data_IF_762398935623
#
_entry.id   IF_762398935623
#
_cell.length_a   1.000
_cell.length_b   1.000
_cell.length_c   1.000
_cell.angle_alpha   90.00
_cell.angle_beta   90.00
_cell.angle_gamma   90.00
#
_symmetry.space_group_name_H-M   'P 1'
#
loop_
_entity.id
_entity.type
_entity.pdbx_description
1 polymer ?
#
# COMPACT_ATOMS: atom_id res chain seq x y z
N UNK A 1 -9.51 12.08 -1.49
CA UNK A 1 -9.41 12.58 -3.14
C UNK A 1 -8.75 12.14 -4.48
N UNK A 2 -7.79 11.64 -4.08
CA UNK A 2 -7.22 10.89 -5.49
C UNK A 2 -8.39 9.67 -5.85
N UNK A 3 -9.02 9.00 -5.07
CA UNK A 3 -10.62 8.15 -5.59
C UNK A 3 -11.23 8.86 -6.14
N UNK A 4 -11.49 9.80 -6.19
CA UNK A 4 -12.27 10.83 -6.98
C UNK A 4 -12.21 11.41 -8.48
N UNK A 5 -10.97 11.10 -8.57
CA UNK A 5 -10.13 11.47 -9.70
C UNK A 5 -10.67 10.08 -10.80
N UNK A 6 -10.12 9.16 -9.96
CA UNK A 6 -10.28 7.59 -10.52
C UNK A 6 -12.16 6.95 -11.10
N UNK A 7 -12.72 7.62 -10.22
CA UNK A 7 -14.43 7.69 -10.32
C UNK A 7 -15.04 8.49 -11.48
N UNK A 8 -14.07 9.98 -11.42
CA UNK A 8 -14.58 10.35 -12.62
C UNK A 8 -14.45 10.10 -14.16
N UNK A 9 -12.95 9.32 -14.06
CA UNK A 9 -12.89 8.74 -15.14
C UNK A 9 -13.39 7.16 -15.50
N UNK A 10 -13.72 6.67 -14.54
CA UNK A 10 -14.73 5.44 -14.60
C UNK A 10 -16.18 5.80 -14.78
N UNK A 11 -16.85 7.05 -14.82
CA UNK A 11 -18.38 7.40 -15.45
C UNK A 11 -17.84 7.40 -16.72
N UNK A 12 -16.88 8.19 -17.06
CA UNK A 12 -16.52 7.97 -18.80
C UNK A 12 -16.55 6.67 -19.83
N UNK A 13 -16.50 5.49 -19.11
CA UNK A 13 -16.16 4.40 -19.53
C UNK A 13 -17.60 3.48 -19.45
N UNK A 14 -18.54 3.99 -18.79
CA UNK A 14 -19.22 3.29 -19.03
C UNK A 14 -19.78 2.33 -17.79
N UNK A 15 -21.22 1.89 -17.69
CA UNK A 15 -21.83 1.36 -16.60
C UNK A 15 -20.87 -0.02 -16.31
N UNK A 16 -20.84 -0.93 -17.31
CA UNK A 16 -20.39 -1.68 -16.84
C UNK A 16 -18.64 -2.06 -16.30
N UNK A 17 -18.34 -1.10 -16.97
CA UNK A 17 -16.83 -1.14 -15.99
C UNK A 17 -16.89 -0.18 -14.76
N UNK A 18 -17.17 0.14 -14.83
CA UNK A 18 -17.64 0.81 -13.50
C UNK A 18 -18.33 -0.55 -12.52
N UNK A 19 -19.45 -1.31 -12.51
CA UNK A 19 -19.34 -2.37 -12.22
C UNK A 19 -18.27 -3.26 -11.68
N UNK A 20 -17.51 -3.58 -12.24
CA UNK A 20 -16.18 -4.86 -12.66
C UNK A 20 -15.53 -4.12 -11.86
N UNK A 21 -15.02 -2.59 -11.78
CA UNK A 21 -13.69 -1.85 -10.86
C UNK A 21 -15.30 -1.95 -9.27
N UNK A 22 -16.26 -1.74 -9.43
CA UNK A 22 -16.29 -1.85 -7.87
C UNK A 22 -16.86 -2.98 -7.22
N UNK A 23 -16.82 -3.99 -8.00
CA UNK A 23 -16.87 -5.45 -7.64
C UNK A 23 -15.14 -5.86 -7.12
N UNK A 24 -14.48 -5.32 -8.11
CA UNK A 24 -12.90 -5.73 -7.36
C UNK A 24 -12.31 -4.97 -6.50
N UNK A 25 -12.76 -4.10 -6.68
CA UNK A 25 -11.88 -2.93 -5.49
C UNK A 25 -12.58 -3.14 -4.12
N UNK A 26 -13.55 -3.80 -3.76
CA UNK A 26 -14.04 -4.16 -2.62
C UNK A 26 -13.33 -5.76 -2.11
N UNK A 27 -12.78 -6.43 -3.04
CA UNK A 27 -11.61 -7.43 -2.75
C UNK A 27 -10.31 -6.61 -2.70
N UNK A 28 -9.78 -5.81 -3.09
CA UNK A 28 -8.85 -5.10 -3.20
C UNK A 28 -8.63 -4.11 -1.40
N UNK A 29 -10.00 -3.96 -1.44
CA UNK A 29 -10.32 -3.29 -0.10
C UNK A 29 -9.32 -3.92 1.10
N UNK A 30 -10.03 -5.71 0.84
CA UNK A 30 -9.56 -6.49 1.96
C UNK A 30 -7.99 -6.57 1.98
N UNK A 31 -7.37 -6.59 0.86
CA UNK A 31 -5.97 -6.64 0.80
C UNK A 31 -5.33 -5.94 1.44
N UNK A 32 -5.58 -4.43 1.24
CA UNK A 32 -5.47 -3.20 1.68
C UNK A 32 -5.39 -3.50 3.05
N UNK A 33 -6.39 -3.47 3.52
CA UNK A 33 -6.45 -4.21 5.24
C UNK A 33 -5.51 -4.70 6.06
N UNK A 34 -5.39 -6.10 5.19
CA UNK A 34 -4.15 -6.76 5.64
C UNK A 34 -3.16 -6.15 5.61
N UNK A 35 -2.67 -6.06 4.56
CA UNK A 35 -0.99 -5.30 4.02
C UNK A 35 -1.04 -4.33 5.05
N UNK A 36 -1.43 -3.18 5.27
CA UNK A 36 -1.84 -1.91 5.55
C UNK A 36 -1.58 -2.22 7.33
N UNK A 37 -2.28 -3.63 7.89
CA UNK A 37 -1.88 -4.26 9.19
C UNK A 37 -0.19 -4.36 10.02
N UNK A 38 0.30 -4.86 8.37
CA UNK A 38 1.72 -5.21 8.96
C UNK A 38 2.65 -3.60 9.27
N UNK A 39 2.01 -3.04 8.23
CA UNK A 39 2.41 -1.31 8.48
C UNK A 39 2.61 -0.59 9.83
N UNK A 40 1.07 -1.19 10.74
CA UNK A 40 1.09 -0.62 11.53
C UNK A 40 1.67 -1.54 12.88
N UNK A 41 1.42 -2.74 12.47
CA UNK A 41 2.31 -3.22 13.72
C UNK A 41 3.58 -2.78 13.37
N UNK A 42 4.47 -2.73 12.59
CA UNK A 42 6.02 -2.37 12.31
C UNK A 42 6.10 -0.85 12.61
N UNK A 43 4.82 0.18 12.91
CA UNK A 43 5.14 1.35 13.17
C UNK A 43 5.21 1.38 14.63
N UNK A 44 4.10 0.76 15.24
CA UNK A 44 4.22 0.33 16.90
C UNK A 44 5.45 -0.39 17.50
N UNK A 45 5.57 -1.38 16.70
CA UNK A 45 7.13 -1.66 17.04
C UNK A 45 8.39 -0.83 16.82
N UNK A 46 8.87 0.31 15.98
CA UNK A 46 9.59 1.16 15.63
C UNK A 46 9.28 2.50 16.94
N UNK A 47 8.31 2.44 16.78
CA UNK A 47 7.58 3.40 18.28
C UNK A 47 8.69 3.28 19.55
N UNK A 48 8.20 2.08 19.94
CA UNK A 48 8.59 1.33 20.73
C UNK A 48 9.64 1.06 21.33
N UNK A 49 10.71 1.32 20.25
CA UNK A 49 12.02 0.76 20.38
C UNK A 49 12.74 2.08 20.17
N UNK A 50 12.24 2.96 19.39
CA UNK A 50 12.43 4.08 19.37
C UNK A 50 12.97 4.70 20.39
N UNK A 51 11.47 4.77 21.21
CA UNK A 51 11.40 5.36 22.82
C UNK A 51 12.62 4.67 23.46
N UNK A 52 12.99 3.51 23.61
CA UNK A 52 13.89 2.54 24.53
C UNK A 52 15.49 3.07 23.93
N UNK A 53 15.70 3.60 22.97
CA UNK A 53 16.94 3.75 22.22
C UNK A 53 17.62 2.75 21.55
N UNK A 54 16.76 1.20 21.24
CA UNK A 54 16.80 0.12 21.14
C UNK A 54 16.86 0.28 19.12
N UNK A 55 18.07 0.78 18.66
CA UNK A 55 17.98 0.63 17.01
C UNK A 55 18.49 0.07 16.50
N UNK A 56 19.31 -1.50 17.35
CA UNK A 56 18.97 -2.36 16.50
C UNK A 56 18.30 -3.15 16.33
N UNK A 57 17.08 -3.33 17.25
CA UNK A 57 16.01 -3.70 17.10
C UNK A 57 15.05 -3.33 16.03
N UNK A 58 15.48 -2.01 15.85
CA UNK A 58 14.16 -1.08 14.87
C UNK A 58 14.78 -1.95 13.63
N UNK A 59 16.12 -2.04 13.31
CA UNK A 59 16.35 -2.83 11.77
C UNK A 59 16.17 -3.65 11.58
N UNK A 60 15.98 -4.96 12.85
CA UNK A 60 15.75 -6.24 12.85
C UNK A 60 14.18 -6.32 12.77
N UNK A 61 13.28 -5.75 13.26
CA UNK A 61 11.85 -5.95 13.21
C UNK A 61 11.57 -5.08 11.84
N UNK A 62 11.73 -3.81 11.17
CA UNK A 62 11.99 -3.76 10.15
C UNK A 62 12.07 -4.62 9.27
N UNK A 63 13.19 -5.53 8.69
CA UNK A 63 13.66 -5.98 8.17
C UNK A 63 12.80 -7.64 8.11
N UNK A 64 12.08 -8.39 9.35
CA UNK A 64 11.48 -9.20 9.72
C UNK A 64 9.90 -8.89 9.31
N UNK A 65 9.65 -7.81 8.92
CA UNK A 65 7.90 -7.03 8.55
C UNK A 65 8.01 -7.15 8.03
N UNK A 66 9.07 -6.71 6.70
CA UNK A 66 9.45 -6.80 5.48
C UNK A 66 9.12 -8.74 4.75
N UNK A 67 10.09 -9.23 5.35
CA UNK A 67 9.79 -10.64 4.84
C UNK A 67 8.40 -11.19 5.39
N UNK A 68 7.88 -11.08 6.16
CA UNK A 68 6.27 -11.47 6.53
C UNK A 68 5.35 -10.78 5.82
N UNK A 69 5.58 -9.19 5.34
CA UNK A 69 4.55 -8.83 4.30
C UNK A 69 4.13 -9.10 2.78
N UNK A 70 6.08 -9.48 2.58
CA UNK A 70 6.01 -10.22 1.32
C UNK A 70 5.56 -11.39 0.65
N UNK A 71 5.93 -12.48 2.16
CA UNK A 71 5.15 -13.63 2.44
C UNK A 71 3.44 -14.27 2.44
N UNK A 72 2.89 -13.00 3.06
CA UNK A 72 1.67 -12.34 2.96
C UNK A 72 1.58 -12.18 1.39
N UNK A 73 2.07 -11.38 0.92
CA UNK A 73 1.22 -10.78 -0.52
C UNK A 73 1.53 -11.96 -1.67
N UNK A 74 2.57 -12.71 -1.25
CA UNK A 74 2.52 -13.74 -1.99
C UNK A 74 1.07 -14.91 -1.96
N UNK A 75 0.96 -15.06 -0.84
CA UNK A 75 -0.09 -15.95 -0.08
C UNK A 75 -1.35 -15.14 -0.70
N UNK A 76 -1.75 -14.14 -0.64
CA UNK A 76 -2.85 -12.93 -0.86
C UNK A 76 -3.13 -12.99 -2.28
N UNK A 77 -1.80 -13.36 -3.44
CA UNK A 77 -1.67 -13.70 -5.02
C UNK A 77 -2.41 -14.81 -5.53
N UNK A 78 -1.84 -15.39 -4.64
CA UNK A 78 -2.19 -17.22 -4.90
C UNK A 78 -4.11 -16.80 -4.41
N UNK A 79 -4.19 -16.85 -3.54
CA UNK A 79 -5.69 -16.55 -2.80
C UNK A 79 -6.30 -16.00 -4.45
N UNK A 80 -6.18 -14.72 -4.93
CA UNK A 80 -6.88 -14.13 -5.53
C UNK A 80 -6.99 -14.50 -7.12
N UNK A 81 -5.92 -15.84 -7.61
CA UNK A 81 -5.64 -16.52 -8.75
C UNK A 81 -6.39 -17.97 -8.43
N UNK A 82 -6.43 -18.43 -7.12
CA UNK A 82 -7.24 -19.60 -6.96
C UNK A 82 -8.53 -19.50 -6.89
N UNK A 83 -8.96 -18.52 -5.52
CA UNK A 83 -10.51 -18.23 -5.06
C UNK A 83 -10.96 -16.95 -5.50
N UNK A 84 -10.17 -16.34 -6.44
CA UNK A 84 -10.93 -14.59 -7.14
C UNK A 84 -12.04 -14.84 -7.41
N UNK A 85 -12.43 -15.72 -8.58
CA UNK A 85 -13.86 -15.66 -9.69
C UNK A 85 -14.67 -16.35 -8.36
N UNK A 86 -14.20 -17.30 -7.51
CA UNK A 86 -15.55 -17.31 -6.51
C UNK A 86 -15.75 -15.75 -5.92
N UNK A 87 -14.75 -15.29 -5.63
CA UNK A 87 -15.21 -14.37 -4.55
C UNK A 87 -15.94 -13.05 -4.98
N UNK A 88 -15.63 -13.11 -6.47
CA UNK A 88 -16.05 -11.72 -7.09
C UNK A 88 -17.40 -12.33 -7.81
N UNK A 89 -18.27 -13.78 -7.91
CA UNK A 89 -19.66 -14.14 -7.86
C UNK A 89 -20.18 -14.16 -6.47
N UNK A 90 -19.63 -13.49 -5.62
CA UNK A 90 -20.65 -12.85 -4.20
C UNK A 90 -21.36 -11.64 -4.77
N UNK A 91 -20.24 -10.74 -5.77
CA UNK A 91 -20.89 -9.19 -5.86
C UNK A 91 -21.48 -9.10 -7.29
N UNK A 92 -21.19 -9.88 -8.28
CA UNK A 92 -21.18 -10.12 -9.73
C UNK A 92 -22.17 -11.11 -9.96
N UNK A 93 -23.56 -11.02 -10.64
CA UNK A 93 -24.47 -12.26 -11.25
C UNK A 93 -23.81 -12.77 -11.86
N UNK A 94 -23.73 -14.17 -12.04
CA UNK A 94 -22.75 -15.57 -12.89
C UNK A 94 -23.53 -14.73 -14.78
N UNK A 95 -24.67 -14.58 -14.82
CA UNK A 95 -24.88 -14.24 -16.07
C UNK A 95 -24.36 -12.91 -16.36
N UNK A 96 -23.41 -12.17 -16.09
CA UNK A 96 -22.79 -10.79 -16.26
C UNK A 96 -20.88 -11.37 -16.40
N UNK A 97 -20.86 -12.46 -17.76
CA UNK A 97 -19.78 -12.93 -17.79
C UNK A 97 -19.02 -11.51 -18.29
N UNK A 98 -19.26 -10.88 -18.61
CA UNK A 98 -18.43 -9.57 -19.18
C UNK A 98 -17.74 -9.18 -18.09
N UNK A 99 -18.39 -8.71 -17.29
CA UNK A 99 -18.36 -7.62 -15.97
C UNK A 99 -17.23 -8.83 -14.93
N UNK A 100 -17.79 -9.98 -14.85
CA UNK A 100 -16.97 -10.98 -14.20
C UNK A 100 -15.45 -10.67 -14.60
N UNK A 101 -15.53 -11.51 -16.49
CA UNK A 101 -14.06 -11.10 -16.60
C UNK A 101 -12.98 -10.16 -16.48
N UNK A 102 -13.59 -8.76 -16.69
CA UNK A 102 -13.00 -7.57 -16.46
C UNK A 102 -12.65 -7.72 -15.09
N UNK A 103 -13.64 -7.47 -14.12
CA UNK A 103 -13.38 -7.59 -12.73
C UNK A 103 -12.19 -8.42 -12.20
N UNK A 104 -12.11 -9.76 -12.14
CA UNK A 104 -10.93 -10.48 -12.93
C UNK A 104 -9.57 -10.22 -13.05
N UNK A 105 -9.94 -10.06 -14.20
CA UNK A 105 -8.45 -9.36 -14.60
C UNK A 105 -7.83 -7.95 -14.02
N UNK A 106 -8.49 -7.48 -13.41
CA UNK A 106 -8.12 -6.19 -12.68
C UNK A 106 -7.40 -6.34 -11.40
N UNK A 107 -8.16 -7.28 -10.81
CA UNK A 107 -7.96 -7.87 -9.36
C UNK A 107 -6.75 -9.06 -9.61
N UNK A 108 -6.43 -9.67 -10.54
CA UNK A 108 -5.24 -10.51 -10.95
C UNK A 108 -4.38 -9.86 -11.01
N UNK A 109 -4.55 -8.43 -12.01
CA UNK A 109 -3.37 -7.85 -12.72
C UNK A 109 -2.71 -7.27 -11.84
N UNK A 110 -3.47 -6.56 -10.74
CA UNK A 110 -3.42 -5.66 -9.16
C UNK A 110 -2.46 -6.56 -8.15
N UNK A 111 -2.99 -7.71 -8.06
CA UNK A 111 -2.17 -8.65 -7.14
C UNK A 111 -0.80 -8.79 -7.07
N UNK A 112 -0.60 -8.82 -8.74
CA UNK A 112 0.73 -9.22 -8.80
C UNK A 112 1.66 -8.11 -7.66
N UNK A 113 1.07 -7.29 -8.02
CA UNK A 113 2.23 -5.84 -7.71
C UNK A 113 1.99 -5.72 -5.93
N UNK A 114 1.12 -6.71 -5.43
CA UNK A 114 0.87 -6.34 -3.93
C UNK A 114 2.51 -6.55 -2.79
N UNK A 115 2.98 -6.94 -3.46
CA UNK A 115 4.68 -7.12 -2.42
C UNK A 115 4.80 -5.58 -2.37
N UNK A 116 4.76 -4.83 -3.75
CA UNK A 116 5.50 -3.79 -3.91
C UNK A 116 4.56 -2.83 -2.65
N UNK A 117 3.20 -3.00 -2.81
CA UNK A 117 2.34 -2.44 -1.80
C UNK A 117 2.65 -2.52 -0.56
N UNK A 118 3.38 -3.76 -0.01
CA UNK A 118 3.56 -4.27 1.39
C UNK A 118 4.56 -3.91 1.62
N UNK A 119 5.49 -3.34 0.87
CA UNK A 119 7.23 -2.78 1.35
C UNK A 119 6.66 -1.67 1.44
N UNK A 120 5.46 -0.77 0.61
CA UNK A 120 5.28 0.77 0.74
C UNK A 120 4.73 0.98 2.36
N UNK A 121 4.20 0.28 2.47
CA UNK A 121 3.40 0.51 3.91
C UNK A 121 4.68 0.01 5.00
N UNK A 122 5.20 -1.01 5.11
CA UNK A 122 6.08 -0.95 6.15
C UNK A 122 7.11 -0.23 6.24
N UNK A 123 7.71 0.11 4.81
CA UNK A 123 8.79 1.11 4.96
C UNK A 123 8.16 3.00 5.45
N UNK A 124 6.90 3.00 4.77
CA UNK A 124 6.39 4.47 5.10
C UNK A 124 5.36 3.97 6.90
N UNK A 125 5.10 3.21 7.32
CA UNK A 125 4.72 3.36 8.69
C UNK A 125 6.19 3.44 9.39
N UNK A 126 7.02 2.55 9.11
CA UNK A 126 8.37 2.61 10.14
C UNK A 126 8.88 4.03 10.21
N UNK A 127 9.31 5.09 9.14
CA UNK A 127 9.16 6.16 9.02
C UNK A 127 8.17 6.59 9.89
N UNK A 128 6.88 6.80 10.28
CA UNK A 128 5.84 7.52 11.31
C UNK A 128 6.02 7.02 12.84
N UNK A 129 6.77 5.70 12.89
CA UNK A 129 7.30 4.74 14.23
C UNK A 129 8.42 5.98 14.93
N UNK A 130 9.40 6.22 14.06
CA UNK A 130 10.48 7.28 14.53
C UNK A 130 10.03 8.77 14.38
N UNK A 131 8.73 9.09 14.30
CA UNK A 131 8.09 10.58 14.57
C UNK A 131 8.56 11.48 12.85
N UNK A 132 8.94 10.74 12.01
CA UNK A 132 9.33 11.80 10.46
C UNK A 132 8.07 11.44 10.01
N UNK A 133 7.01 12.48 10.11
CA UNK A 133 5.52 12.66 9.04
C UNK A 133 6.09 12.90 7.70
N UNK A 134 6.55 13.82 7.58
CA UNK A 134 6.93 14.81 6.74
C UNK A 134 7.08 13.52 5.13
N UNK A 135 7.91 12.65 5.24
CA UNK A 135 8.08 12.08 4.26
C UNK A 135 6.76 11.06 3.86
N UNK A 136 6.13 10.38 4.85
CA UNK A 136 4.77 9.75 4.41
C UNK A 136 3.36 10.85 4.30
N UNK A 137 3.82 12.40 4.85
CA UNK A 137 2.74 13.05 3.40
C UNK A 137 2.92 13.38 1.93
N UNK A 138 4.74 13.63 1.51
CA UNK A 138 5.13 14.03 0.94
C UNK A 138 4.35 12.79 -0.06
N UNK A 139 4.77 11.32 0.06
CA UNK A 139 4.26 10.10 -0.69
C UNK A 139 2.74 10.06 -0.72
N UNK A 140 1.73 10.76 -0.04
CA UNK A 140 0.71 10.55 -0.41
C UNK A 140 0.13 11.76 -1.27
N UNK A 141 0.97 12.74 -1.12
CA UNK A 141 0.95 14.05 -2.47
C UNK A 141 1.35 13.36 -3.48
N UNK A 142 2.41 12.41 -3.86
CA UNK A 142 2.71 12.06 -4.73
C UNK A 142 1.63 10.91 -5.30
N UNK A 143 1.35 9.84 -4.57
CA UNK A 143 0.56 9.31 -5.17
C UNK A 143 -1.15 9.64 -5.80
N UNK A 144 -1.53 11.10 -5.26
CA UNK A 144 -2.15 11.75 -5.92
C UNK A 144 -1.73 12.84 -7.45
N UNK A 145 -0.80 12.89 -7.28
CA UNK A 145 -0.27 13.24 -9.02
C UNK A 145 0.02 12.56 -9.60
N UNK A 146 0.28 10.89 -9.35
CA UNK A 146 0.78 10.03 -10.21
C UNK A 146 -0.80 9.37 -10.45
N UNK A 147 -1.35 9.10 -9.42
CA UNK A 147 -2.77 8.55 -10.13
C UNK A 147 -3.99 9.64 -10.78
N UNK A 148 -3.42 11.18 -11.02
CA UNK A 148 -4.08 11.78 -12.07
C UNK A 148 -3.35 11.88 -12.75
N UNK A 149 -2.45 11.51 -13.35
CA UNK A 149 -1.43 11.88 -14.28
C UNK A 149 -1.88 10.12 -15.38
N UNK A 150 -1.53 9.50 -14.49
CA UNK A 150 -1.88 7.59 -14.85
C UNK A 150 -3.35 7.54 -15.73
N UNK A 151 -4.38 7.99 -14.99
CA UNK A 151 -5.43 8.39 -15.22
C UNK A 151 -5.95 9.31 -16.51
N UNK A 152 -4.93 9.86 -16.61
CA UNK A 152 -5.20 11.17 -17.37
C UNK A 152 -4.59 10.86 -18.98
N UNK A 153 -3.67 10.08 -18.85
CA UNK A 153 -2.92 9.21 -19.84
C UNK A 153 -3.52 7.94 -19.95
N UNK A 154 -3.15 6.98 -19.62
CA UNK A 154 -3.62 5.66 -20.07
C UNK A 154 -5.13 5.71 -20.15
N UNK A 155 -6.02 5.93 -19.27
CA UNK A 155 -7.26 5.65 -19.12
C UNK A 155 -7.69 6.60 -20.67
N UNK A 156 -7.12 7.65 -21.16
CA UNK A 156 -7.84 8.17 -22.32
C UNK A 156 -7.37 7.28 -23.36
N UNK A 157 -6.37 6.59 -23.22
CA UNK A 157 -5.50 5.87 -24.29
C UNK A 157 -5.88 4.45 -24.51
N UNK A 158 -5.76 3.87 -23.28
CA UNK A 158 -6.77 1.86 -23.37
C UNK A 158 -7.79 1.52 -22.77
N UNK A 159 -8.69 2.84 -22.21
CA UNK A 159 -9.41 2.42 -21.56
C UNK A 159 -9.79 1.61 -20.32
N UNK A 160 -10.38 0.99 -19.56
CA UNK A 160 -10.49 0.26 -18.76
C UNK A 160 -9.11 -0.90 -18.29
N UNK A 161 -8.37 -0.80 -19.56
CA UNK A 161 -6.96 -1.56 -18.95
C UNK A 161 -5.66 -0.77 -18.51
N UNK A 162 -6.01 0.86 -18.97
CA UNK A 162 -5.29 2.17 -18.27
C UNK A 162 -5.85 1.92 -17.05
N UNK A 163 -6.46 1.73 -16.92
CA UNK A 163 -7.05 2.13 -15.76
C UNK A 163 -6.53 1.04 -15.19
N UNK A 164 -6.26 -0.34 -14.80
CA UNK A 164 -5.83 -1.38 -14.20
C UNK A 164 -3.88 -0.99 -13.60
N UNK A 165 -3.77 -0.37 -14.16
CA UNK A 165 -2.16 -0.14 -13.98
C UNK A 165 -2.30 1.52 -13.24
N UNK A 166 -3.22 2.07 -12.83
CA UNK A 166 -3.20 3.39 -11.86
C UNK A 166 -2.85 2.89 -10.44
N UNK A 167 -3.03 2.08 -10.07
CA UNK A 167 -3.05 1.55 -8.48
C UNK A 167 -1.35 1.38 -8.32
N UNK A 168 -0.97 0.41 -9.46
CA UNK A 168 0.22 0.04 -9.02
C UNK A 168 1.49 1.13 -9.53
N UNK A 169 1.27 1.90 -10.77
CA UNK A 169 2.04 3.07 -10.49
C UNK A 169 1.95 3.78 -9.56
N UNK A 170 0.74 4.07 -8.43
CA UNK A 170 0.84 4.71 -7.74
C UNK A 170 1.99 4.31 -6.68
N UNK A 171 2.03 3.00 -6.65
CA UNK A 171 3.04 2.13 -5.32
C UNK A 171 4.24 1.70 -6.25
N UNK A 172 4.21 2.02 -7.02
CA UNK A 172 5.83 2.16 -7.63
C UNK A 172 6.59 3.47 -7.10
N UNK A 173 5.89 4.51 -7.88
CA UNK A 173 6.53 6.12 -7.48
C UNK A 173 6.43 6.13 -5.79
N UNK A 174 5.52 5.84 -5.15
CA UNK A 174 5.39 6.11 -3.48
C UNK A 174 6.68 5.03 -3.13
N UNK A 175 6.69 3.75 -3.26
CA UNK A 175 7.71 2.55 -2.77
C UNK A 175 9.51 3.54 -3.15
N UNK A 176 9.41 3.97 -4.42
CA UNK A 176 10.25 4.47 -4.56
C UNK A 176 10.58 5.53 -3.96
N UNK A 177 10.19 6.37 -3.71
CA UNK A 177 9.98 7.80 -2.78
C UNK A 177 10.31 7.55 -1.33
N UNK A 178 9.71 6.62 -0.91
CA UNK A 178 9.80 6.06 1.17
C UNK A 178 11.18 5.23 0.62
N UNK A 179 11.90 4.61 -0.03
CA UNK A 179 12.95 3.54 -0.13
C UNK A 179 14.57 4.73 -0.44
N UNK A 180 13.83 5.80 -1.22
CA UNK A 180 15.27 6.89 -2.02
C UNK A 180 15.12 7.71 -0.39
N UNK A 181 13.86 7.65 0.38
CA UNK A 181 14.22 8.73 1.51
C UNK A 181 14.71 7.76 3.11
N UNK A 182 14.14 6.47 2.65
CA UNK A 182 14.59 5.84 3.52
C UNK A 182 15.68 6.02 4.75
N UNK A 183 17.02 5.41 4.44
CA UNK A 183 18.09 5.24 4.97
C UNK A 183 18.29 7.00 5.71
N UNK A 184 18.39 7.85 4.76
CA UNK A 184 19.00 9.22 5.42
C UNK A 184 17.62 9.76 6.28
N UNK A 185 16.86 9.28 6.43
CA UNK A 185 15.80 9.44 7.18
C UNK A 185 15.72 8.95 8.55
N UNK A 186 16.10 7.58 8.68
CA UNK A 186 16.12 6.60 9.67
C UNK A 186 17.84 7.13 10.41
N UNK A 187 18.66 7.52 9.43
CA UNK A 187 20.30 7.78 10.03
C UNK A 187 20.08 9.30 10.67
N UNK A 188 19.30 10.15 10.59
CA UNK A 188 18.71 11.32 11.15
C UNK A 188 17.48 11.25 12.45
N UNK A 189 16.95 9.96 12.72
CA UNK A 189 16.34 10.03 13.53
C UNK A 189 17.32 8.88 14.46
N UNK A 190 18.11 8.32 14.18
CA UNK A 190 19.23 7.42 15.18
C UNK A 190 20.46 8.56 15.79
N UNK A 191 20.53 9.52 15.41
CA UNK A 191 21.25 10.94 15.71
C UNK A 191 20.88 11.53 16.12
N UNK A 192 19.66 12.00 15.78
CA UNK A 192 18.81 12.61 17.08
C UNK A 192 18.29 12.05 18.10
N UNK A 193 18.09 10.51 17.90
CA UNK A 193 18.23 9.97 19.38
C UNK A 193 18.98 9.60 20.45
N UNK A 194 20.26 9.58 19.66
CA UNK A 194 21.43 9.57 20.62
C UNK A 194 21.81 10.76 21.40
N UNK A 195 21.25 12.08 21.16
CA UNK A 195 21.44 13.55 21.79
C UNK A 195 20.52 13.70 22.41
N UNK A 196 18.95 13.14 22.97
CA UNK A 196 18.16 13.15 24.01
C UNK A 196 18.51 12.63 25.27
N UNK A 197 18.79 12.78 26.19
CA UNK A 197 18.79 12.26 27.33
C UNK A 197 17.94 10.93 27.58
N UNK A 198 18.94 10.01 27.92
CA UNK A 198 17.80 8.63 28.18
C UNK A 198 16.77 9.54 29.40
N UNK A 199 15.90 8.60 29.25
CA UNK A 199 14.71 8.64 30.26
C UNK A 199 15.67 8.43 32.00
N UNK A 200 15.42 8.54 32.67
CA UNK A 200 16.80 8.67 33.96
C UNK A 200 15.23 7.24 34.45
N UNK A 201 16.48 6.35 34.55
CA UNK A 201 16.20 4.56 35.23
C UNK A 201 15.96 5.01 36.97
N UNK A 202 16.00 5.87 37.36
CA UNK A 202 14.93 6.12 38.63
C UNK A 202 13.27 6.66 38.52
N UNK A 203 12.64 5.82 38.34
CA UNK A 203 11.38 5.57 38.81
C UNK A 203 10.81 4.67 39.31
N UNK A 204 11.80 4.00 40.28
CA UNK A 204 11.64 2.57 41.17
C UNK A 204 12.37 3.02 42.72
N UNK A 205 11.39 3.40 42.98
CA UNK A 205 11.50 3.85 44.29
C UNK A 205 10.09 3.81 45.21
#
# INVERSE_FOLDING_TARGET
MSFLILQSALNALGSSDMAAYTAASKMDALMYQILGAFGTAASTFVAQNYGKGELGRIREGVRKSLQMTLAVSVALTAFVYLLGQWFMTLFIAPQESWILASGLRYIRTTSLFFGILGVNYVVRFALIGVGKTIIPMAVGLSEIATRAAVTFLLVRQFGFTGMIFASPACWFTSTALCLACYPSMMKKAFVQRKILPQPSANLDG
#
